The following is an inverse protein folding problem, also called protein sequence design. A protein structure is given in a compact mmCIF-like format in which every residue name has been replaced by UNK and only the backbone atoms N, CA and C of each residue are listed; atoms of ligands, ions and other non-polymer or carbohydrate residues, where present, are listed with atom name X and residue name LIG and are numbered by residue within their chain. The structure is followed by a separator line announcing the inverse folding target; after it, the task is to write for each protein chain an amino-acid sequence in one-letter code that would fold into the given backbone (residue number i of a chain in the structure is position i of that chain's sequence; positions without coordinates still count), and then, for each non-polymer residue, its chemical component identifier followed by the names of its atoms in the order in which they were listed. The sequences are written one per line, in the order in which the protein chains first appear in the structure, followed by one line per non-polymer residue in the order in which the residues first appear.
data_IF_264721407530
#
_entry.id   IF_264721407530
#
_cell.length_a   1.000
_cell.length_b   1.000
_cell.length_c   1.000
_cell.angle_alpha   90.00
_cell.angle_beta   90.00
_cell.angle_gamma   90.00
#
_symmetry.space_group_name_H-M   'P 1'
#
loop_
_entity.id
_entity.type
_entity.pdbx_description
1 polymer ?
#
# COMPACT_ATOMS: atom_id res chain seq x y z
N UNK A 1 69.43 9.84 26.98
CA UNK A 1 69.77 9.36 25.71
C UNK A 1 68.71 9.78 24.82
N UNK A 2 69.15 10.46 24.00
CA UNK A 2 68.49 11.03 22.90
C UNK A 2 68.92 10.05 21.75
N UNK A 3 68.05 10.01 20.95
CA UNK A 3 67.97 9.19 19.17
C UNK A 3 66.86 9.54 18.97
N UNK A 4 67.02 10.77 17.86
CA UNK A 4 66.98 11.58 16.44
C UNK A 4 66.40 9.92 15.48
N UNK A 5 65.94 10.40 14.91
CA UNK A 5 65.22 9.38 13.29
C UNK A 5 65.87 10.68 12.26
N UNK A 6 66.60 9.03 11.79
CA UNK A 6 67.52 10.45 9.91
C UNK A 6 66.35 10.67 9.41
N UNK A 7 66.77 12.22 8.86
CA UNK A 7 66.11 12.55 7.75
C UNK A 7 66.32 11.70 6.13
N UNK A 8 65.55 11.13 5.83
CA UNK A 8 65.94 10.06 4.37
C UNK A 8 65.56 11.66 3.03
N UNK A 9 66.55 11.39 2.54
CA UNK A 9 66.72 12.70 1.45
C UNK A 9 65.75 11.79 0.33
N UNK A 10 64.67 12.70 -0.03
CA UNK A 10 63.72 12.41 -1.30
C UNK A 10 64.89 13.14 -2.55
N UNK A 11 64.89 11.89 -3.02
CA UNK A 11 65.47 12.18 -4.49
C UNK A 11 65.12 13.02 -5.47
N UNK A 12 65.89 13.62 -5.90
CA UNK A 12 65.37 14.57 -7.34
C UNK A 12 64.59 14.21 -8.44
N UNK A 13 63.14 14.72 -8.48
CA UNK A 13 62.57 14.68 -9.38
C UNK A 13 63.00 15.37 -10.58
N UNK A 14 63.16 14.87 -11.64
CA UNK A 14 63.37 15.24 -12.63
C UNK A 14 62.15 15.67 -13.67
N UNK A 15 61.92 17.22 -13.70
CA UNK A 15 60.81 17.45 -13.87
C UNK A 15 60.33 18.95 -13.35
N UNK A 16 61.14 19.42 -12.87
CA UNK A 16 60.57 20.66 -11.65
C UNK A 16 61.14 21.93 -13.10
N UNK A 17 59.81 22.09 -13.29
CA UNK A 17 59.98 23.50 -14.13
C UNK A 17 60.63 24.73 -13.54
N UNK A 18 61.65 25.39 -13.94
CA UNK A 18 61.52 27.08 -13.09
C UNK A 18 61.05 27.73 -13.22
N UNK A 19 60.69 28.72 -12.15
CA UNK A 19 59.29 29.40 -12.06
C UNK A 19 59.82 30.79 -13.50
N UNK A 20 58.82 30.77 -14.59
CA UNK A 20 58.92 31.92 -14.74
C UNK A 20 59.18 33.21 -14.84
N UNK A 21 59.64 33.80 -14.74
CA UNK A 21 59.98 35.60 -14.54
C UNK A 21 58.68 35.91 -15.18
N UNK A 22 58.87 37.61 -14.40
CA UNK A 22 57.75 38.62 -14.98
C UNK A 22 57.35 39.26 -16.16
N UNK A 23 58.80 38.31 -16.77
CA UNK A 23 58.77 39.36 -18.29
C UNK A 23 57.97 38.21 -19.26
N UNK A 24 57.98 36.60 -19.25
CA UNK A 24 57.34 36.05 -20.10
C UNK A 24 55.40 35.77 -19.75
N UNK A 25 55.06 36.72 -19.20
CA UNK A 25 53.66 36.90 -19.08
C UNK A 25 52.67 38.19 -20.25
N UNK A 26 53.90 38.23 -21.38
CA UNK A 26 52.88 38.70 -22.46
C UNK A 26 52.99 37.88 -23.75
N UNK A 27 51.57 36.28 -23.18
CA UNK A 27 51.15 35.58 -24.29
C UNK A 27 50.79 36.29 -25.33
N UNK A 28 51.71 37.24 -26.65
CA UNK A 28 51.04 37.28 -28.21
C UNK A 28 49.81 36.37 -28.50
N UNK A 29 48.61 36.26 -27.81
CA UNK A 29 47.50 35.31 -28.17
C UNK A 29 46.67 34.92 -27.41
N UNK A 30 46.75 35.87 -26.49
CA UNK A 30 45.30 36.15 -25.47
C UNK A 30 43.91 37.13 -26.32
N UNK A 31 44.70 37.58 -27.11
CA UNK A 31 43.18 38.56 -28.17
C UNK A 31 42.91 37.53 -29.08
N UNK A 32 43.71 36.89 -29.41
CA UNK A 32 43.58 36.16 -31.01
C UNK A 32 43.00 34.77 -30.00
N UNK A 33 43.05 34.15 -29.15
CA UNK A 33 42.13 33.18 -28.67
C UNK A 33 40.82 33.56 -28.33
N UNK A 34 40.16 35.27 -27.68
CA UNK A 34 39.63 35.54 -27.38
C UNK A 34 38.56 36.06 -28.58
N UNK A 35 39.10 36.18 -29.83
CA UNK A 35 38.86 36.84 -30.84
C UNK A 35 38.40 35.29 -31.50
N UNK A 36 39.08 34.20 -31.64
CA UNK A 36 38.30 32.95 -31.92
C UNK A 36 37.06 32.16 -31.32
N UNK A 37 36.60 33.01 -30.74
CA UNK A 37 35.15 32.52 -29.52
C UNK A 37 34.39 33.16 -29.66
N UNK A 38 34.76 33.94 -30.63
CA UNK A 38 33.28 34.66 -31.08
C UNK A 38 32.66 33.97 -32.21
N UNK A 39 33.55 33.15 -32.81
CA UNK A 39 33.27 32.37 -34.28
C UNK A 39 32.10 31.01 -34.07
N UNK A 40 31.49 31.20 -32.59
CA UNK A 40 30.49 30.57 -32.67
C UNK A 40 29.44 30.35 -33.75
N UNK A 41 29.51 29.47 -34.64
CA UNK A 41 28.08 29.38 -35.46
C UNK A 41 27.38 30.30 -35.07
N UNK A 42 26.83 31.30 -35.68
CA UNK A 42 25.26 32.23 -34.94
C UNK A 42 24.38 31.35 -36.14
N UNK A 43 23.91 30.36 -34.11
CA UNK A 43 22.77 29.79 -35.08
C UNK A 43 21.71 30.64 -35.02
N UNK A 44 21.69 30.79 -36.61
CA UNK A 44 20.73 31.45 -37.28
C UNK A 44 19.64 31.62 -36.89
N UNK A 45 19.07 32.83 -36.39
CA UNK A 45 18.17 33.64 -36.18
C UNK A 45 16.92 33.47 -36.90
N UNK A 46 16.95 32.51 -38.24
CA UNK A 46 15.75 32.25 -38.99
C UNK A 46 15.13 32.32 -38.21
N UNK A 47 13.91 33.39 -38.17
CA UNK A 47 12.62 33.70 -37.71
C UNK A 47 11.74 32.45 -37.80
N UNK A 48 11.50 31.53 -36.33
CA UNK A 48 10.72 30.37 -36.86
C UNK A 48 9.70 30.78 -37.28
N UNK A 49 9.21 29.97 -38.42
CA UNK A 49 7.78 30.00 -39.17
C UNK A 49 6.58 29.89 -38.27
N UNK A 50 5.74 31.27 -38.58
CA UNK A 50 4.39 31.42 -37.80
C UNK A 50 3.63 30.39 -37.42
N UNK A 51 3.49 29.24 -38.72
CA UNK A 51 2.53 28.26 -38.65
C UNK A 51 3.03 27.32 -37.60
N UNK A 52 4.75 26.78 -37.95
CA UNK A 52 4.98 26.06 -36.37
C UNK A 52 4.66 26.31 -35.26
N UNK A 53 4.80 27.79 -34.83
CA UNK A 53 4.27 28.15 -33.38
C UNK A 53 2.67 27.91 -33.50
N UNK A 54 1.86 27.90 -34.20
CA UNK A 54 0.41 27.30 -34.47
C UNK A 54 0.47 25.89 -34.31
N UNK A 55 0.90 25.10 -34.66
CA UNK A 55 1.00 23.75 -34.53
C UNK A 55 1.86 23.15 -33.42
N UNK A 56 2.82 23.87 -32.63
CA UNK A 56 3.13 23.74 -31.67
C UNK A 56 2.17 24.31 -30.43
N UNK A 57 1.55 25.16 -30.37
CA UNK A 57 0.07 25.88 -29.34
C UNK A 57 -0.86 24.93 -29.80
N UNK A 58 -1.40 24.51 -30.73
CA UNK A 58 -2.43 23.34 -31.15
C UNK A 58 -1.82 21.97 -29.88
N UNK A 59 -0.73 21.76 -30.46
CA UNK A 59 -0.02 20.34 -29.52
C UNK A 59 -0.58 20.73 -28.44
N UNK A 60 0.10 21.24 -27.59
CA UNK A 60 0.01 21.76 -26.18
C UNK A 60 -1.81 22.02 -25.71
N UNK A 61 -2.48 22.44 -26.40
CA UNK A 61 -3.61 22.28 -26.64
C UNK A 61 -4.56 21.47 -26.52
N UNK A 62 -4.07 20.63 -27.32
CA UNK A 62 -5.03 19.14 -27.47
C UNK A 62 -3.99 18.25 -26.26
N UNK A 63 -3.28 18.44 -25.99
CA UNK A 63 -2.38 17.78 -24.70
C UNK A 63 -3.66 18.07 -23.76
N UNK A 64 -3.42 19.42 -23.15
CA UNK A 64 -4.24 19.86 -22.20
C UNK A 64 -5.20 19.08 -21.63
N UNK A 65 -6.13 19.18 -23.65
CA UNK A 65 -7.99 18.93 -23.18
C UNK A 65 -7.92 17.68 -23.07
N UNK A 66 -6.88 16.33 -23.60
CA UNK A 66 -6.90 15.04 -23.59
C UNK A 66 -6.44 15.00 -21.71
N UNK A 67 -5.52 15.67 -21.28
CA UNK A 67 -5.12 15.53 -20.31
C UNK A 67 -6.55 15.65 -19.31
N UNK A 68 -7.14 16.59 -19.32
CA UNK A 68 -8.41 17.41 -18.67
C UNK A 68 -9.60 16.44 -18.71
N UNK A 69 -9.41 15.75 -20.11
CA UNK A 69 -10.77 15.07 -20.22
C UNK A 69 -10.35 13.35 -19.91
N UNK A 70 -8.74 12.93 -19.51
CA UNK A 70 -9.17 11.52 -19.45
C UNK A 70 -7.94 11.55 -18.29
N UNK A 71 -7.53 12.65 -17.51
CA UNK A 71 -6.61 12.45 -16.44
C UNK A 71 -7.66 12.80 -15.75
N UNK A 72 -8.77 11.94 -15.26
CA UNK A 72 -9.72 11.81 -14.08
C UNK A 72 -10.58 13.46 -13.48
N UNK A 73 -10.38 14.38 -14.30
CA UNK A 73 -10.62 15.61 -13.76
C UNK A 73 -10.15 16.15 -12.25
N UNK A 74 -9.25 16.94 -12.15
CA UNK A 74 -8.54 17.05 -10.77
C UNK A 74 -9.48 17.09 -9.28
N UNK A 75 -9.90 16.17 -9.44
CA UNK A 75 -11.06 15.99 -8.55
C UNK A 75 -9.62 15.72 -6.96
N UNK A 76 -9.63 16.57 -5.76
CA UNK A 76 -8.88 16.12 -4.94
C UNK A 76 -8.97 15.06 -4.34
N UNK A 77 -10.30 14.45 -4.30
CA UNK A 77 -10.15 12.96 -4.08
C UNK A 77 -9.42 11.36 -4.69
N UNK A 78 -8.82 12.05 -6.18
CA UNK A 78 -8.13 11.04 -6.78
C UNK A 78 -6.97 10.94 -6.20
N UNK A 79 -6.31 11.71 -5.21
CA UNK A 79 -5.16 12.19 -4.52
C UNK A 79 -5.44 11.55 -2.95
N UNK A 80 -6.49 11.41 -2.58
CA UNK A 80 -7.11 10.49 -1.35
C UNK A 80 -7.08 9.56 -1.18
N UNK A 81 -5.65 8.92 -0.87
CA UNK A 81 -5.27 7.98 -0.89
C UNK A 81 -6.25 6.91 0.34
N UNK A 82 -7.15 7.59 0.88
CA UNK A 82 -7.85 6.69 1.76
C UNK A 82 -9.57 6.57 0.30
N UNK A 83 -9.56 5.35 0.31
CA UNK A 83 -10.99 5.39 -0.58
C UNK A 83 -11.84 5.52 0.24
N UNK A 84 -12.58 6.58 0.00
CA UNK A 84 -13.96 6.81 0.81
C UNK A 84 -14.65 5.84 -0.30
N UNK A 85 -14.38 4.63 0.98
CA UNK A 85 -15.77 3.30 0.81
C UNK A 85 -16.86 3.99 0.41
N UNK A 86 -17.28 3.65 -0.85
CA UNK A 86 -18.04 4.28 -1.25
C UNK A 86 -18.70 5.27 -2.68
N UNK A 87 -17.95 5.78 -2.94
CA UNK A 87 -17.61 7.10 -3.72
C UNK A 87 -17.03 6.58 -5.60
N UNK A 88 -17.38 5.04 -6.08
CA UNK A 88 -17.25 4.83 -7.55
C UNK A 88 -18.58 5.62 -8.78
N UNK A 89 -17.97 6.32 -9.04
CA UNK A 89 -18.82 7.10 -10.22
C UNK A 89 -20.46 7.08 -10.07
N UNK A 90 -21.11 8.26 -9.13
CA UNK A 90 -22.37 8.66 -9.41
C UNK A 90 -23.44 8.00 -8.33
N UNK A 91 -23.20 6.75 -8.02
CA UNK A 91 -24.03 5.69 -7.43
C UNK A 91 -23.31 5.18 -5.92
N UNK A 92 -23.77 5.00 -4.78
CA UNK A 92 -23.53 4.83 -3.84
C UNK A 92 -23.84 2.87 -4.04
N UNK A 93 -22.82 2.47 -4.47
CA UNK A 93 -22.49 1.02 -4.22
C UNK A 93 -21.39 0.63 -3.15
N UNK A 94 -21.77 0.13 -2.39
CA UNK A 94 -20.62 0.39 -0.91
C UNK A 94 -20.15 -0.91 -1.35
N UNK A 95 -18.37 -0.13 -1.42
CA UNK A 95 -17.57 -0.82 -2.57
C UNK A 95 -17.40 -2.09 -1.80
N UNK A 96 -17.57 -3.71 -2.30
CA UNK A 96 -17.27 -4.90 -1.59
C UNK A 96 -16.30 -4.48 -0.49
N UNK A 97 -15.98 -4.84 0.90
CA UNK A 97 -14.92 -5.22 1.64
C UNK A 97 -14.15 -6.05 1.08
N UNK A 98 -14.23 -7.32 0.67
CA UNK A 98 -13.79 -8.15 0.00
C UNK A 98 -12.40 -7.78 -1.11
N UNK A 99 -13.43 -7.05 -2.11
CA UNK A 99 -12.87 -6.52 -3.11
C UNK A 99 -11.69 -5.20 -2.61
N UNK A 100 -11.72 -4.66 -1.89
CA UNK A 100 -10.82 -3.89 -1.29
C UNK A 100 -9.65 -4.26 -0.50
N UNK A 101 -10.12 -4.79 0.18
CA UNK A 101 -9.04 -5.81 0.85
C UNK A 101 -8.53 -6.72 0.09
N UNK A 102 -8.64 -7.17 -1.36
CA UNK A 102 -7.73 -7.83 -2.13
C UNK A 102 -6.89 -6.94 -3.06
N UNK A 103 -7.40 -5.89 -3.35
CA UNK A 103 -6.61 -4.69 -3.61
C UNK A 103 -5.30 -4.27 -2.74
N UNK A 104 -5.81 -4.15 -1.86
CA UNK A 104 -4.81 -3.49 -0.60
C UNK A 104 -3.25 -4.56 -0.13
N UNK A 105 -4.25 -5.81 0.10
CA UNK A 105 -3.57 -6.76 -0.14
C UNK A 105 -2.37 -6.91 -1.11
N UNK A 106 -2.74 -6.67 -2.62
CA UNK A 106 -2.06 -7.01 -3.55
C UNK A 106 -0.85 -5.66 -3.87
N UNK A 107 -1.10 -4.57 -2.98
CA UNK A 107 -0.37 -3.76 -3.21
C UNK A 107 1.15 -3.82 -2.21
N UNK A 108 0.82 -4.36 -0.82
CA UNK A 108 1.88 -4.10 0.18
C UNK A 108 2.24 -5.74 0.84
N UNK A 109 1.09 -6.74 0.58
CA UNK A 109 1.06 -7.63 1.79
C UNK A 109 1.56 -9.19 0.78
N UNK A 110 1.26 -9.10 -0.91
CA UNK A 110 1.76 -10.24 -1.57
C UNK A 110 2.95 -10.63 -1.68
N UNK A 111 4.01 -9.63 -1.39
CA UNK A 111 5.58 -9.88 -1.53
C UNK A 111 6.24 -10.96 -0.92
N UNK A 112 5.01 -10.81 0.55
CA UNK A 112 5.87 -11.64 1.50
C UNK A 112 4.92 -12.86 1.72
N UNK A 113 4.04 -13.07 1.63
CA UNK A 113 2.57 -13.73 1.58
C UNK A 113 2.39 -14.28 0.39
N UNK A 114 2.66 -13.71 -0.96
CA UNK A 114 2.09 -14.29 -1.98
C UNK A 114 0.48 -14.48 -2.07
N UNK A 115 0.46 -14.18 -3.64
CA UNK A 115 -1.11 -14.40 -4.06
C UNK A 115 -2.11 -15.01 -3.27
N UNK A 116 -1.35 -16.44 -3.63
CA UNK A 116 -2.25 -17.43 -3.08
C UNK A 116 -1.91 -17.47 -1.51
N UNK A 117 -1.60 -16.68 -0.76
CA UNK A 117 -1.35 -16.78 0.43
C UNK A 117 -0.93 -17.72 0.92
N UNK A 118 0.06 -18.32 0.77
CA UNK A 118 0.69 -19.79 0.98
C UNK A 118 2.11 -19.46 1.59
N UNK A 119 2.67 -17.77 1.19
CA UNK A 119 3.97 -17.02 2.03
C UNK A 119 5.30 -17.74 1.11
N UNK A 120 6.35 -18.02 1.97
CA UNK A 120 7.18 -18.73 1.48
C UNK A 120 8.01 -19.49 2.58
N UNK A 121 8.33 -20.76 1.99
CA UNK A 121 8.57 -21.96 3.19
C UNK A 121 10.27 -21.01 4.14
N UNK A 122 9.97 -21.46 5.21
CA UNK A 122 11.07 -20.94 5.93
C UNK A 122 10.95 -19.54 6.28
N UNK A 123 10.63 -18.78 5.29
CA UNK A 123 10.56 -17.52 5.84
C UNK A 123 9.52 -16.28 5.82
N UNK A 124 8.23 -16.79 5.53
CA UNK A 124 6.95 -15.73 5.47
C UNK A 124 6.26 -16.81 5.79
N UNK A 125 5.16 -16.71 6.62
CA UNK A 125 4.21 -17.89 7.03
C UNK A 125 2.86 -17.93 5.93
N UNK A 126 2.28 -18.69 5.98
CA UNK A 126 1.21 -19.37 5.37
C UNK A 126 -0.16 -18.61 5.83
N UNK A 127 -0.84 -17.85 5.31
CA UNK A 127 -2.03 -16.89 5.97
C UNK A 127 -3.13 -18.23 5.04
N UNK A 128 -3.11 -18.70 4.24
CA UNK A 128 -3.99 -19.90 3.60
C UNK A 128 -4.02 -20.77 4.69
N UNK A 129 -5.12 -20.75 5.25
CA UNK A 129 -5.56 -22.44 5.80
C UNK A 129 -4.42 -21.95 7.60
N UNK A 130 -4.25 -20.92 7.61
CA UNK A 130 -3.55 -20.48 8.98
C UNK A 130 -4.30 -20.21 10.28
N UNK A 131 -3.92 -21.08 11.25
CA UNK A 131 -4.62 -20.89 12.47
C UNK A 131 -4.56 -19.86 13.31
N UNK A 132 -3.49 -18.82 12.97
CA UNK A 132 -3.50 -17.70 13.33
C UNK A 132 -4.36 -16.63 12.65
N UNK A 133 -4.67 -16.91 11.26
CA UNK A 133 -5.62 -15.84 10.80
C UNK A 133 -7.15 -16.85 11.10
N UNK A 134 -7.42 -18.21 11.38
CA UNK A 134 -8.51 -18.21 11.39
C UNK A 134 -8.71 -18.46 12.68
N UNK A 135 -7.99 -18.28 13.92
CA UNK A 135 -8.23 -18.56 15.31
C UNK A 135 -9.16 -17.92 15.81
N UNK A 136 -9.64 -18.62 17.04
CA UNK A 136 -10.72 -17.53 17.98
C UNK A 136 -10.09 -16.24 18.69
N UNK A 137 -8.88 -15.98 18.32
CA UNK A 137 -8.33 -15.08 19.29
C UNK A 137 -7.80 -13.72 17.79
N UNK A 138 -9.54 -13.36 17.33
CA UNK A 138 -9.04 -12.72 16.28
C UNK A 138 -8.38 -11.35 16.51
N UNK A 139 -8.38 -10.87 18.03
CA UNK A 139 -7.67 -9.60 18.77
C UNK A 139 -6.19 -9.89 18.52
N UNK A 140 -5.34 -10.94 18.53
CA UNK A 140 -4.19 -11.05 18.29
C UNK A 140 -3.84 -10.55 16.51
N UNK A 141 -4.68 -11.09 15.57
CA UNK A 141 -4.42 -11.34 14.25
C UNK A 141 -4.49 -9.15 13.94
N UNK A 142 -5.56 -8.96 14.59
CA UNK A 142 -5.31 -7.52 14.59
C UNK A 142 -4.65 -6.78 15.24
N UNK A 143 -4.12 -7.19 15.97
CA UNK A 143 -2.87 -6.58 16.68
C UNK A 143 -1.53 -7.15 16.33
N UNK A 144 -1.42 -7.84 15.59
CA UNK A 144 -0.07 -8.43 14.63
C UNK A 144 -0.02 -7.30 13.47
N UNK A 145 -1.49 -6.94 13.16
CA UNK A 145 -1.65 -6.14 11.85
C UNK A 145 -0.93 -4.51 12.24
N UNK A 146 -1.42 -4.36 13.57
CA UNK A 146 -1.18 -2.95 13.91
C UNK A 146 0.11 -2.96 14.36
N UNK A 147 0.39 -3.42 14.90
CA UNK A 147 1.71 -3.29 15.83
C UNK A 147 3.10 -4.13 15.13
N UNK A 148 3.15 -5.09 14.15
CA UNK A 148 3.63 -5.65 13.70
C UNK A 148 4.38 -6.93 14.45
N UNK A 149 4.69 -7.98 14.27
CA UNK A 149 5.16 -9.24 14.89
C UNK A 149 6.34 -9.50 14.25
N UNK A 150 7.02 -10.02 15.49
CA UNK A 150 9.05 -10.14 15.18
C UNK A 150 9.29 -11.51 16.52
N UNK A 151 9.87 -12.03 15.64
CA UNK A 151 10.73 -13.22 16.46
C UNK A 151 10.14 -14.55 15.73
N UNK A 152 10.29 -15.71 17.09
CA UNK A 152 9.48 -17.16 16.56
C UNK A 152 8.50 -16.93 16.33
N UNK A 153 7.44 -17.84 15.47
CA UNK A 153 6.09 -17.94 15.10
C UNK A 153 5.86 -19.56 14.56
N UNK A 154 5.07 -20.29 15.31
CA UNK A 154 4.87 -21.63 14.37
C UNK A 154 3.63 -21.29 13.57
N UNK A 155 3.47 -21.47 12.29
CA UNK A 155 2.28 -21.72 11.74
C UNK A 155 2.29 -23.00 10.80
N UNK A 156 1.15 -23.36 10.91
CA UNK A 156 1.06 -24.99 10.51
C UNK A 156 2.19 -25.81 10.62
N UNK A 157 2.58 -26.27 11.80
CA UNK A 157 3.54 -26.43 12.28
C UNK A 157 5.31 -26.51 11.85
N UNK A 158 5.25 -25.57 11.42
CA UNK A 158 6.31 -25.03 10.39
C UNK A 158 6.62 -23.97 11.60
N UNK A 159 8.19 -23.39 11.64
CA UNK A 159 8.68 -22.23 12.67
C UNK A 159 9.05 -20.83 11.56
N UNK A 160 8.92 -20.35 11.78
CA UNK A 160 9.19 -19.20 11.28
C UNK A 160 9.54 -18.14 12.35
N UNK A 161 10.95 -17.27 11.74
CA UNK A 161 11.51 -15.94 12.52
C UNK A 161 11.97 -15.00 11.74
N UNK A 162 10.92 -14.17 11.82
CA UNK A 162 11.23 -13.11 11.07
C UNK A 162 10.39 -12.08 11.79
N UNK A 163 10.61 -10.74 10.37
CA UNK A 163 9.77 -8.96 11.07
C UNK A 163 8.99 -8.84 10.09
N UNK A 164 7.76 -9.19 10.81
CA UNK A 164 6.66 -8.29 9.97
C UNK A 164 6.29 -6.82 10.17
N UNK A 165 6.47 -5.64 9.76
CA UNK A 165 6.25 -4.59 10.19
C UNK A 165 4.41 -4.19 10.44
N UNK A 166 4.65 -2.96 11.24
CA UNK A 166 3.39 -2.18 11.88
C UNK A 166 2.64 -1.88 10.49
N UNK A 167 1.32 -1.36 10.83
CA UNK A 167 0.39 -1.14 9.48
C UNK A 167 -0.89 -0.20 10.11
N UNK A 168 -0.02 0.50 11.17
CA UNK A 168 -1.64 1.20 11.81
C UNK A 168 -1.27 2.82 11.29
N UNK A 169 -0.23 2.94 11.09
CA UNK A 169 0.11 4.20 10.47
C UNK A 169 -0.26 4.56 8.85
N UNK A 170 -0.19 3.43 8.40
CA UNK A 170 -0.38 3.45 6.64
C UNK A 170 -2.16 2.96 6.35
N UNK A 171 -2.81 2.62 7.14
CA UNK A 171 -3.89 2.41 6.94
C UNK A 171 -4.88 2.52 7.92
N UNK A 172 -6.12 2.93 7.55
CA UNK A 172 -7.28 3.21 8.44
C UNK A 172 -8.00 1.42 8.95
N UNK A 173 -8.91 1.78 9.84
CA UNK A 173 -9.53 0.90 10.64
C UNK A 173 -10.34 0.05 9.36
N UNK A 174 -11.06 0.70 8.55
CA UNK A 174 -11.76 0.30 7.59
C UNK A 174 -10.97 -0.66 6.76
N UNK A 175 -9.71 -0.04 6.32
CA UNK A 175 -8.73 -0.97 5.04
C UNK A 175 -8.45 -1.99 6.09
N UNK A 176 -7.82 -1.76 6.97
CA UNK A 176 -7.41 -2.94 7.87
C UNK A 176 -8.38 -4.32 7.85
N UNK A 177 -9.51 -3.67 8.43
CA UNK A 177 -10.80 -4.64 8.45
C UNK A 177 -11.37 -5.08 7.01
N UNK A 178 -11.16 -4.43 5.78
CA UNK A 178 -11.31 -5.05 4.56
C UNK A 178 -9.70 -5.99 4.36
N UNK A 179 -8.79 -5.82 4.22
CA UNK A 179 -7.73 -6.78 4.06
C UNK A 179 -7.70 -7.96 5.07
N UNK A 180 -8.28 -7.89 6.40
CA UNK A 180 -8.45 -8.73 7.36
C UNK A 180 -9.61 -9.89 6.72
N UNK A 181 -10.87 -9.26 6.14
CA UNK A 181 -11.75 -9.92 5.39
C UNK A 181 -12.12 -10.56 4.68
N UNK A 182 -10.08 -10.17 3.37
CA UNK A 182 -10.29 -10.91 2.49
C UNK A 182 -9.53 -11.89 2.89
N UNK A 183 -8.41 -11.89 3.55
CA UNK A 183 -7.44 -13.27 4.38
C UNK A 183 -8.06 -14.19 4.74
N UNK A 184 -9.12 -13.52 5.56
CA UNK A 184 -9.64 -14.53 6.45
C UNK A 184 -11.17 -15.27 5.21
N UNK A 185 -11.26 -14.73 3.95
CA UNK A 185 -12.62 -15.48 3.18
C UNK A 185 -11.90 -15.37 2.09
N UNK A 186 -10.18 -15.49 1.87
CA UNK A 186 -9.94 -16.34 -0.01
C UNK A 186 -8.82 -17.32 0.67
N UNK A 187 -8.53 -18.05 -0.43
CA UNK A 187 -8.05 -18.54 -0.58
C UNK A 187 -8.39 -20.74 0.12
N UNK A 188 -9.62 -20.32 0.12
CA UNK A 188 -10.14 -21.54 0.73
C UNK A 188 -10.15 -21.35 2.19
N UNK A 189 -10.36 -19.93 3.18
CA UNK A 189 -10.49 -19.65 4.22
C UNK A 189 -11.98 -19.37 4.73
N UNK A 190 -12.36 -20.00 5.55
CA UNK A 190 -13.95 -19.83 6.35
C UNK A 190 -14.10 -18.98 6.65
N UNK A 191 -13.20 -18.34 7.24
CA UNK A 191 -13.14 -17.01 8.56
C UNK A 191 -14.19 -15.65 8.18
N UNK A 192 -15.11 -15.66 9.46
CA UNK A 192 -16.03 -14.22 8.94
C UNK A 192 -15.77 -12.87 8.79
N UNK A 193 -16.43 -12.24 8.19
CA UNK A 193 -15.79 -10.79 7.82
C UNK A 193 -15.35 -9.83 9.41
N UNK A 194 -14.17 -8.98 9.02
CA UNK A 194 -13.93 -8.07 10.37
C UNK A 194 -14.46 -6.42 9.69
N UNK A 195 -14.97 -6.25 11.44
CA UNK A 195 -15.39 -4.55 10.37
C UNK A 195 -14.36 -3.94 11.72
N UNK A 196 -14.51 -2.31 11.07
CA UNK A 196 -13.90 -1.41 11.16
C UNK A 196 -13.99 -0.97 13.12
N UNK A 197 -14.68 -1.51 13.61
CA UNK A 197 -15.28 -0.96 14.64
C UNK A 197 -14.40 -2.43 15.55
N UNK A 198 -13.85 -3.37 15.27
CA UNK A 198 -13.19 -4.88 16.00
C UNK A 198 -12.08 -4.06 15.87
N UNK A 199 -11.37 -3.38 14.67
CA UNK A 199 -10.04 -3.14 14.65
C UNK A 199 -9.80 -2.04 15.16
N UNK A 200 -10.99 -1.15 15.27
CA UNK A 200 -10.91 0.15 16.34
C UNK A 200 -10.50 0.10 17.70
N UNK A 201 -11.13 -1.28 18.48
CA UNK A 201 -11.06 -1.55 19.42
C UNK A 201 -9.88 -1.84 20.09
N UNK A 202 -9.60 -2.79 19.16
CA UNK A 202 -7.92 -3.55 19.36
C UNK A 202 -6.81 -2.45 19.29
N UNK A 203 -6.77 -1.08 18.36
CA UNK A 203 -6.09 -0.53 17.91
C UNK A 203 -6.20 0.76 19.53
N UNK A 204 -7.35 0.47 20.12
CA UNK A 204 -7.80 1.65 21.31
C UNK A 204 -6.77 0.87 22.83
N UNK A 205 -7.26 -0.74 22.69
CA UNK A 205 -6.72 -1.50 23.64
C UNK A 205 -4.68 -1.34 23.29
N UNK A 206 -4.17 -1.78 22.49
CA UNK A 206 -2.22 -1.45 22.17
C UNK A 206 -1.84 -0.30 21.80
N UNK A 207 -2.70 0.98 21.87
CA UNK A 207 -2.30 2.52 21.81
C UNK A 207 -1.06 2.56 22.45
N UNK A 208 -0.98 2.43 23.52
CA UNK A 208 0.79 2.83 24.44
C UNK A 208 1.72 1.71 23.76
N UNK A 209 1.29 0.63 23.37
CA UNK A 209 2.53 -0.08 22.84
C UNK A 209 3.41 0.48 21.28
N UNK A 210 4.63 0.93 21.43
CA UNK A 210 5.17 1.10 20.35
C UNK A 210 6.57 -0.07 19.84
N UNK A 211 6.58 -1.55 20.59
CA UNK A 211 7.03 -2.18 19.43
C UNK A 211 6.14 -3.50 19.15
N UNK A 212 6.97 -3.88 18.15
CA UNK A 212 6.41 -5.09 17.56
C UNK A 212 6.03 -6.42 18.83
N UNK A 213 5.18 -7.21 18.30
CA UNK A 213 4.52 -8.32 19.15
C UNK A 213 5.55 -9.46 18.93
N UNK A 214 5.46 -9.96 19.73
CA UNK A 214 6.41 -11.19 19.92
C UNK A 214 5.34 -12.22 20.55
N UNK A 215 4.89 -13.60 19.53
CA UNK A 215 3.99 -14.75 19.21
C UNK A 215 4.07 -15.12 21.02
N UNK A 216 4.95 -14.58 21.68
CA UNK A 216 4.39 -15.55 23.37
C UNK A 216 4.02 -14.06 24.23
N UNK A 217 4.33 -13.21 23.61
CA UNK A 217 3.51 -12.03 24.43
C UNK A 217 2.08 -11.89 23.85
N UNK A 218 1.83 -11.99 23.03
CA UNK A 218 0.17 -12.50 21.73
C UNK A 218 -0.60 -13.55 22.99
N UNK A 219 0.33 -15.10 23.07
CA UNK A 219 -0.17 -15.98 23.68
C UNK A 219 -1.21 -15.51 25.08
N UNK A 220 -0.41 -14.31 25.80
CA UNK A 220 -0.51 -14.09 27.01
C UNK A 220 -1.88 -13.39 27.19
N UNK A 221 -2.36 -13.05 26.19
CA UNK A 221 -3.56 -11.82 25.92
C UNK A 221 -4.34 -13.16 25.64
N UNK A 222 -5.59 -12.97 26.85
CA UNK A 222 -6.79 -13.62 26.49
C UNK A 222 -7.12 -13.29 24.60
N UNK A 223 -7.55 -14.72 24.37
CA UNK A 223 -8.04 -14.77 22.63
C UNK A 223 -9.60 -14.33 23.07
N UNK A 224 -9.88 -13.32 21.95
CA UNK A 224 -10.94 -12.70 22.08
C UNK A 224 -11.66 -12.76 20.65
N UNK A 225 -12.66 -13.33 20.63
CA UNK A 225 -13.81 -13.76 18.96
C UNK A 225 -14.54 -12.11 19.34
N UNK A 226 -13.81 -11.40 18.31
CA UNK A 226 -14.90 -10.34 18.58
C UNK A 226 -15.86 -10.18 17.74
N UNK A 227 -16.98 -10.34 17.89
CA UNK A 227 -18.49 -10.71 17.67
C UNK A 227 -18.68 -9.03 17.04
N UNK A 228 -18.91 -8.93 15.63
CA UNK A 228 -19.32 -8.20 15.49
C UNK A 228 -20.76 -7.28 15.97
N UNK A 229 -20.65 -5.87 16.86
CA UNK A 229 -21.69 -5.68 17.12
C UNK A 229 -23.13 -5.95 16.56
N UNK A 230 -23.94 -6.68 17.26
CA UNK A 230 -25.50 -6.68 16.85
C UNK A 230 -25.65 -5.30 15.84
N UNK A 231 -26.06 -6.02 14.10
CA UNK A 231 -26.04 -4.81 13.50
C UNK A 231 -27.43 -4.04 13.92
N UNK A 232 -26.84 -3.10 14.76
CA UNK A 232 -27.93 -1.99 14.33
C UNK A 232 -28.09 -0.78 13.33
N UNK A 233 -27.95 -2.01 12.10
CA UNK A 233 -27.94 -1.30 10.78
C UNK A 233 -28.49 -1.96 9.44
N UNK A 234 -29.06 -1.46 8.86
CA UNK A 234 -30.16 -2.31 7.87
C UNK A 234 -29.27 -3.15 7.51
N UNK A 235 -29.62 -4.54 7.39
CA UNK A 235 -29.17 -5.54 6.07
C UNK A 235 -29.01 -4.97 4.82
N UNK A 236 -27.57 -5.35 4.31
CA UNK A 236 -27.86 -4.58 3.04
C UNK A 236 -29.02 -5.32 2.19
N UNK A 237 -29.38 -4.37 1.06
CA UNK A 237 -30.92 -4.52 -0.09
C UNK A 237 -30.67 -6.01 -0.79
N UNK A 238 -31.39 -6.85 -0.36
CA UNK A 238 -30.80 -8.81 -1.59
C UNK A 238 -30.55 -9.44 -0.12
N UNK A 239 -30.26 -9.40 1.16
CA UNK A 239 -30.75 -10.57 1.74
C UNK A 239 -32.10 -10.50 2.95
N UNK A 240 -32.90 -12.18 2.27
CA UNK A 240 -34.19 -12.32 3.39
C UNK A 240 -33.64 -12.39 4.89
N UNK A 241 -35.03 -11.37 5.27
CA UNK A 241 -34.42 -11.31 6.54
C UNK A 241 -34.89 -12.52 7.18
N UNK A 242 -33.81 -12.46 8.50
CA UNK A 242 -34.00 -13.80 9.28
C UNK A 242 -35.45 -13.80 9.81
N UNK A 243 -36.51 -15.07 10.01
CA UNK A 243 -37.36 -15.47 10.41
C UNK A 243 -37.27 -14.87 11.56
N UNK A 244 -38.23 -14.50 12.31
CA UNK A 244 -38.74 -13.98 13.82
C UNK A 244 -39.18 -15.54 14.38
N UNK A 245 -38.03 -16.12 15.29
CA UNK A 245 -38.55 -17.35 15.95
C UNK A 245 -40.27 -17.25 16.84
N UNK A 246 -41.00 -15.93 16.51
CA UNK A 246 -41.57 -16.06 17.52
C UNK A 246 -43.48 -15.67 16.78
N UNK A 247 -43.05 -15.78 15.41
CA UNK A 247 -44.60 -15.49 14.28
C UNK A 247 -44.96 -17.21 14.15
N UNK A 248 -44.87 -18.10 14.50
CA UNK A 248 -45.72 -18.98 13.70
C UNK A 248 -46.28 -19.39 14.68
N UNK A 249 -47.84 -18.52 14.48
CA UNK A 249 -49.17 -19.27 14.53
C UNK A 249 -50.12 -18.16 14.33
N UNK A 250 -50.31 -17.46 12.76
CA UNK A 250 -51.60 -17.30 12.37
C UNK A 250 -51.62 -17.55 10.97
N UNK A 251 -52.82 -18.55 10.39
CA UNK A 251 -53.68 -18.18 9.27
C UNK A 251 -52.99 -18.27 7.81
N UNK A 252 -52.78 -20.28 7.78
CA UNK A 252 -53.26 -20.51 6.36
C UNK A 252 -54.41 -19.71 5.96
N UNK A 253 -54.71 -19.49 4.82
CA UNK A 253 -55.98 -19.92 4.29
C UNK A 253 -56.71 -21.55 3.66
N UNK A 254 -57.96 -21.63 3.65
CA UNK A 254 -58.39 -23.33 3.64
C UNK A 254 -57.83 -23.32 2.04
N UNK A 255 -57.35 -24.20 1.46
CA UNK A 255 -57.53 -24.95 0.21
C UNK A 255 -58.66 -25.13 -0.55
N UNK A 256 -58.92 -24.49 -2.19
CA UNK A 256 -60.07 -24.90 -2.77
C UNK A 256 -60.05 -26.19 -2.84
N UNK A 257 -61.30 -26.06 -2.64
CA UNK A 257 -62.03 -27.43 -3.08
C UNK A 257 -62.06 -27.85 -4.42
N UNK A 258 -61.99 -29.25 -4.57
CA UNK A 258 -61.50 -30.13 -6.13
C UNK A 258 -62.79 -30.36 -6.18
N UNK A 259 -63.29 -30.04 -7.61
CA UNK A 259 -64.55 -30.59 -7.97
C UNK A 259 -64.44 -31.95 -8.41
N UNK A 260 -65.80 -32.30 -8.37
CA UNK A 260 -66.06 -34.18 -8.16
C UNK A 260 -65.77 -34.68 -9.54
N UNK A 261 -65.00 -35.94 -9.50
CA UNK A 261 -64.68 -36.67 -10.78
C UNK A 261 -66.08 -37.18 -11.34
N UNK A 262 -66.30 -36.79 -12.69
CA UNK A 262 -67.44 -37.30 -13.73
C UNK A 262 -66.81 -38.77 -14.11
N UNK A 263 -67.99 -39.71 -13.64
CA UNK A 263 -67.51 -41.17 -14.17
C UNK A 263 -67.90 -41.29 -15.69
#
# INVERSE_FOLDING_TARGET
MSSDPKEDSIGDVPGSQKPLGPADRGLPGGEEALSRESDTPAIGAAPIPTWLIGVIGFGFFWAGAYLFSFGGGFKTDVFDYEPKFGVVGGGQVAADPKAVGKALFSANCITCHQANGEGVPGQYPPLAGSEVVLGPALNHTIAILLKGLQGPVTVKGQAFNNSMQAWEDQYSDQQLAAILTYERSDWGNTGGPVTAEMVKQVRSEVKDRKEQWTWAELQKIPPQDLAAPAAGGNPPPGQPKPANPGQQNQSAPPAPSQPPAQG
#
